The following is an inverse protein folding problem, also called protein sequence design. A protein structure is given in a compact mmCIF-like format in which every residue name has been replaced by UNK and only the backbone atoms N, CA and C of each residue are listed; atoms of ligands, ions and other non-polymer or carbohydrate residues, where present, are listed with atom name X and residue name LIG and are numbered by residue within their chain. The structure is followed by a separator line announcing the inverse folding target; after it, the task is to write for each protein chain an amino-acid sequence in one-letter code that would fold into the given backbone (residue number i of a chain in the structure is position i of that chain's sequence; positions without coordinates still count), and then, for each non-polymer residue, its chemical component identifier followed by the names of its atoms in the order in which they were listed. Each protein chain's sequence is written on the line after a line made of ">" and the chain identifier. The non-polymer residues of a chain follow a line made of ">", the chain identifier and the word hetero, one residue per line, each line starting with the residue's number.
data_IF_264527965849
#
_entry.id   IF_264527965849
#
_cell.length_a   1.000
_cell.length_b   1.000
_cell.length_c   1.000
_cell.angle_alpha   90.00
_cell.angle_beta   90.00
_cell.angle_gamma   90.00
#
_symmetry.space_group_name_H-M   'P 1'
#
loop_
_entity.id
_entity.type
_entity.pdbx_description
1 polymer ?
#
# COMPACT_ATOMS: atom_id res chain seq x y z
N UNK A 1 -32.24 48.38 -26.07
CA UNK A 1 -31.58 48.47 -25.11
C UNK A 1 -31.52 47.24 -23.35
N UNK A 2 -30.61 46.48 -24.33
CA UNK A 2 -30.37 45.11 -23.00
C UNK A 2 -29.35 45.34 -22.05
N UNK A 3 -30.42 45.46 -21.17
CA UNK A 3 -30.43 45.87 -19.70
C UNK A 3 -28.80 44.37 -19.51
N UNK A 4 -27.91 44.70 -18.97
CA UNK A 4 -26.77 43.48 -18.83
C UNK A 4 -26.32 43.71 -17.18
N UNK A 5 -27.28 42.61 -16.54
CA UNK A 5 -26.95 42.48 -15.28
C UNK A 5 -25.65 41.83 -15.49
N UNK A 6 -24.19 42.29 -14.64
CA UNK A 6 -23.24 41.74 -13.95
C UNK A 6 -23.41 40.81 -12.77
N UNK A 7 -23.21 39.95 -12.78
CA UNK A 7 -23.01 38.78 -11.48
C UNK A 7 -21.60 39.01 -11.27
N UNK A 8 -21.40 39.30 -9.90
CA UNK A 8 -20.25 39.01 -9.74
C UNK A 8 -20.48 37.92 -8.56
N UNK A 9 -20.01 36.62 -8.83
CA UNK A 9 -19.56 35.34 -7.91
C UNK A 9 -18.15 35.76 -7.33
N UNK A 10 -18.13 35.40 -5.77
CA UNK A 10 -16.90 35.03 -5.26
C UNK A 10 -17.00 33.77 -4.81
N UNK A 11 -15.75 32.95 -5.45
CA UNK A 11 -15.46 31.63 -4.89
C UNK A 11 -14.82 32.19 -3.78
N UNK A 12 -14.73 30.89 -2.59
CA UNK A 12 -14.04 30.84 -1.52
C UNK A 12 -14.00 29.42 -1.19
N UNK A 13 -12.75 28.70 -0.83
CA UNK A 13 -12.68 27.36 -0.23
C UNK A 13 -13.21 27.27 1.08
N UNK A 14 -13.97 26.55 1.28
CA UNK A 14 -15.02 26.31 2.64
C UNK A 14 -13.48 25.14 2.74
N UNK A 15 -13.03 25.20 3.99
CA UNK A 15 -11.90 23.95 4.74
C UNK A 15 -12.80 22.80 5.42
N UNK A 16 -13.19 21.97 4.71
CA UNK A 16 -14.25 20.89 5.18
C UNK A 16 -13.48 20.53 6.43
N UNK A 17 -14.12 20.20 7.33
CA UNK A 17 -13.71 19.52 8.69
C UNK A 17 -13.46 18.00 8.47
N UNK A 18 -12.95 17.38 8.69
CA UNK A 18 -12.83 15.63 8.54
C UNK A 18 -13.97 14.90 9.56
N UNK A 19 -14.48 14.01 8.96
CA UNK A 19 -15.40 13.56 9.57
C UNK A 19 -15.76 12.16 8.99
N UNK A 20 -15.79 11.40 10.22
CA UNK A 20 -16.20 9.66 10.24
C UNK A 20 -17.34 9.81 9.36
N UNK A 21 -17.69 8.71 8.56
CA UNK A 21 -18.77 8.38 8.03
C UNK A 21 -19.40 7.06 8.03
N UNK A 22 -18.32 6.30 8.31
CA UNK A 22 -18.51 5.00 8.87
C UNK A 22 -17.46 3.97 9.26
N UNK A 23 -17.52 3.21 10.21
CA UNK A 23 -16.50 2.19 11.06
C UNK A 23 -17.27 0.81 11.28
N UNK A 24 -16.92 -0.34 10.18
CA UNK A 24 -17.27 -1.51 10.75
C UNK A 24 -15.64 -2.76 10.94
N UNK A 25 -16.34 -3.58 12.09
CA UNK A 25 -15.51 -4.25 12.13
C UNK A 25 -16.07 -5.46 10.86
N UNK A 26 -15.22 -5.77 10.47
CA UNK A 26 -15.21 -6.81 9.25
C UNK A 26 -14.74 -8.50 9.50
N UNK A 27 -15.69 -9.69 9.10
CA UNK A 27 -15.97 -10.71 9.47
C UNK A 27 -14.02 -11.69 9.70
N UNK A 28 -13.36 -10.81 8.61
CA UNK A 28 -11.75 -10.96 8.42
C UNK A 28 -10.65 -10.42 9.75
N UNK A 29 -11.79 -10.05 10.94
CA UNK A 29 -10.74 -9.20 11.78
C UNK A 29 -10.63 -7.80 11.30
N UNK A 30 -10.46 -7.05 10.30
CA UNK A 30 -9.98 -5.92 9.34
C UNK A 30 -11.25 -4.89 10.22
N UNK A 31 -10.58 -3.99 10.79
CA UNK A 31 -11.76 -2.60 11.29
C UNK A 31 -11.39 -1.74 10.08
N UNK A 32 -12.25 -1.51 9.28
CA UNK A 32 -12.69 -0.19 8.25
C UNK A 32 -13.42 1.00 8.81
N UNK A 33 -12.59 2.40 8.69
CA UNK A 33 -12.75 3.48 8.99
C UNK A 33 -12.89 4.20 7.34
N UNK A 34 -14.31 5.00 7.37
CA UNK A 34 -14.03 5.54 6.15
C UNK A 34 -14.65 7.00 6.92
N UNK A 35 -13.79 8.20 6.06
CA UNK A 35 -13.73 9.40 6.12
C UNK A 35 -14.14 10.05 5.10
N UNK A 36 -14.52 11.74 5.30
CA UNK A 36 -15.54 12.41 3.87
C UNK A 36 -14.02 13.10 3.09
N UNK A 37 -13.02 13.11 3.56
CA UNK A 37 -11.70 12.91 2.55
C UNK A 37 -11.18 12.47 3.29
N UNK A 38 -9.31 12.79 2.35
CA UNK A 38 -8.37 11.90 2.66
C UNK A 38 -7.57 12.18 3.64
N UNK A 39 -6.90 11.33 4.36
CA UNK A 39 -6.06 11.77 5.33
C UNK A 39 -4.73 10.74 5.51
N UNK A 40 -3.85 12.03 5.90
CA UNK A 40 -2.23 11.58 6.02
C UNK A 40 -1.91 10.81 6.94
N UNK A 41 -2.40 11.45 8.69
CA UNK A 41 -1.90 10.66 9.46
C UNK A 41 -3.04 10.31 10.18
N UNK A 42 -2.90 9.33 11.30
CA UNK A 42 -4.15 9.43 12.33
C UNK A 42 -3.32 8.72 13.68
N UNK A 43 -3.93 8.76 14.96
CA UNK A 43 -3.29 8.24 16.19
C UNK A 43 -4.42 7.25 16.35
N UNK A 44 -4.33 6.21 16.68
CA UNK A 44 -5.60 5.24 17.05
C UNK A 44 -4.96 4.96 18.61
N UNK A 45 -5.98 4.84 19.30
CA UNK A 45 -6.06 3.84 20.76
C UNK A 45 -6.86 2.94 20.66
N UNK A 46 -6.91 2.17 21.93
CA UNK A 46 -7.84 1.03 22.34
C UNK A 46 -7.69 1.15 23.79
N UNK A 47 -9.39 0.19 24.09
CA UNK A 47 -9.69 0.56 25.49
C UNK A 47 -8.86 -0.48 26.06
N UNK A 48 -7.79 -1.32 25.31
CA UNK A 48 -7.28 -2.98 25.83
C UNK A 48 -6.22 -2.67 26.28
N UNK A 49 -5.67 -1.80 25.32
CA UNK A 49 -3.78 -1.39 25.19
C UNK A 49 -3.08 -2.81 23.87
N UNK A 50 -4.44 -2.79 23.03
CA UNK A 50 -4.09 -3.90 21.36
C UNK A 50 -3.24 -3.02 20.87
N UNK A 51 -2.12 -3.78 20.55
CA UNK A 51 -1.35 -3.44 19.40
C UNK A 51 -1.96 -3.23 18.27
N UNK A 52 -1.97 -2.65 17.28
CA UNK A 52 -2.53 -2.83 16.11
C UNK A 52 -0.90 -2.35 14.59
N UNK A 53 -1.76 -3.10 13.39
CA UNK A 53 -1.19 -2.92 12.13
C UNK A 53 -2.54 -2.08 11.30
N UNK A 54 -2.02 -1.05 10.99
CA UNK A 54 -2.73 0.03 10.15
C UNK A 54 -2.56 0.37 8.88
N UNK A 55 -3.48 0.44 7.78
CA UNK A 55 -3.25 0.88 6.98
C UNK A 55 -3.98 2.24 6.32
N UNK A 56 -3.52 3.84 5.95
CA UNK A 56 -3.92 4.43 5.28
C UNK A 56 -4.32 4.51 3.73
N UNK A 57 -5.33 4.28 3.18
CA UNK A 57 -5.91 4.44 1.67
C UNK A 57 -7.03 5.14 1.30
N UNK A 58 -6.33 6.85 1.01
CA UNK A 58 -6.72 7.86 0.26
C UNK A 58 -7.94 8.03 1.97
N UNK A 59 -9.25 8.29 2.09
CA UNK A 59 -9.99 8.46 3.00
C UNK A 59 -10.38 7.26 3.95
N UNK A 60 -10.16 6.16 3.37
CA UNK A 60 -9.49 5.23 4.88
C UNK A 60 -8.82 4.91 5.40
N UNK A 61 -9.21 4.64 6.82
CA UNK A 61 -8.16 4.05 7.98
C UNK A 61 -8.58 1.94 7.81
N UNK A 62 -7.55 1.31 7.40
CA UNK A 62 -8.06 -0.30 7.29
C UNK A 62 -7.08 -0.57 9.33
N UNK A 63 -7.52 -1.12 9.82
CA UNK A 63 -6.69 -1.74 11.30
C UNK A 63 -6.95 -2.91 11.59
N UNK A 64 -5.95 -3.60 11.97
CA UNK A 64 -6.12 -4.88 12.06
C UNK A 64 -5.38 -5.09 13.79
N UNK A 65 -6.09 -5.40 14.74
CA UNK A 65 -5.51 -5.89 15.97
C UNK A 65 -4.89 -6.48 16.04
N UNK A 66 -3.30 -6.59 16.46
CA UNK A 66 -2.18 -7.70 16.51
C UNK A 66 -2.71 -9.06 17.10
N UNK A 67 -3.81 -9.05 17.69
CA UNK A 67 -4.46 -10.30 18.96
C UNK A 67 -5.82 -10.35 18.95
N UNK A 68 -6.62 -11.37 18.76
CA UNK A 68 -8.25 -11.74 18.73
C UNK A 68 -8.46 -11.25 20.40
N UNK A 69 -9.35 -9.68 20.68
CA UNK A 69 -9.93 -9.61 21.44
C UNK A 69 -11.52 -9.72 21.53
N UNK A 70 -12.36 -9.79 22.41
CA UNK A 70 -13.81 -10.20 21.96
C UNK A 70 -14.77 -9.06 21.69
N UNK A 71 -14.08 -8.42 22.97
CA UNK A 71 -15.04 -6.96 22.28
C UNK A 71 -13.43 -5.53 22.79
N UNK A 72 -13.93 -3.98 22.24
CA UNK A 72 -12.87 -3.40 22.58
C UNK A 72 -13.27 -2.35 22.34
N UNK A 73 -13.22 -0.89 22.63
CA UNK A 73 -13.47 0.73 22.09
C UNK A 73 -12.01 0.91 21.50
N UNK A 74 -12.10 1.35 20.32
CA UNK A 74 -10.57 1.87 19.44
C UNK A 74 -11.10 3.46 19.33
N UNK A 75 -10.46 3.79 19.33
CA UNK A 75 -11.06 5.42 18.99
C UNK A 75 -9.48 5.93 18.31
N UNK A 76 -9.74 7.12 17.20
CA UNK A 76 -9.06 7.74 16.66
C UNK A 76 -8.69 9.20 17.20
N UNK A 77 -7.23 9.99 17.15
CA UNK A 77 -7.20 11.09 17.86
C UNK A 77 -7.08 12.21 16.55
N UNK A 78 -7.98 13.24 16.09
CA UNK A 78 -7.48 13.92 14.95
C UNK A 78 -8.09 15.50 15.15
N UNK A 79 -7.07 16.56 15.47
CA UNK A 79 -7.34 17.79 15.65
C UNK A 79 -8.35 17.89 17.44
N UNK A 80 -8.23 17.21 17.92
CA UNK A 80 -8.40 17.17 19.17
C UNK A 80 -10.16 16.68 19.10
N UNK A 81 -10.04 15.91 18.54
CA UNK A 81 -11.41 15.47 18.22
C UNK A 81 -11.12 13.85 18.30
N UNK A 82 -12.39 13.04 19.15
CA UNK A 82 -12.19 11.70 19.48
C UNK A 82 -13.22 11.45 18.78
N UNK A 83 -13.50 10.66 17.74
CA UNK A 83 -14.00 9.68 17.21
C UNK A 83 -13.90 8.00 17.65
N UNK A 84 -15.05 7.28 18.69
CA UNK A 84 -14.71 6.09 19.29
C UNK A 84 -15.74 5.45 18.23
N UNK A 85 -15.45 3.93 18.08
CA UNK A 85 -16.09 2.98 17.75
C UNK A 85 -16.22 2.23 19.02
N UNK A 86 -17.29 0.82 19.39
CA UNK A 86 -17.22 -0.59 20.01
C UNK A 86 -16.86 -1.22 18.99
N UNK A 87 -15.34 -2.11 19.08
CA UNK A 87 -15.56 -3.45 17.85
C UNK A 87 -15.89 -4.54 18.63
N UNK A 88 -16.75 -5.61 18.11
CA UNK A 88 -17.16 -6.86 18.51
C UNK A 88 -16.71 -7.96 17.88
N UNK A 89 -15.60 -9.12 18.30
CA UNK A 89 -14.88 -9.95 17.54
C UNK A 89 -16.33 -11.34 17.52
N UNK A 90 -17.19 -11.00 17.11
CA UNK A 90 -18.46 -12.04 17.63
C UNK A 90 -17.52 -13.46 16.57
N UNK A 91 -17.42 -13.20 15.22
CA UNK A 91 -17.11 -14.45 14.58
C UNK A 91 -16.28 -14.17 13.71
N UNK A 92 -14.42 -14.33 13.60
CA UNK A 92 -14.02 -14.11 12.87
C UNK A 92 -13.63 -15.50 11.77
N UNK A 93 -13.99 -15.20 10.51
CA UNK A 93 -13.88 -16.30 9.97
C UNK A 93 -12.41 -16.23 9.29
N UNK A 94 -11.82 -17.36 8.99
CA UNK A 94 -10.63 -17.35 8.14
C UNK A 94 -11.05 -16.79 6.76
N UNK A 95 -9.86 -16.10 6.11
CA UNK A 95 -10.16 -15.33 4.78
C UNK A 95 -8.85 -15.77 4.26
N UNK A 96 -9.14 -16.14 2.96
CA UNK A 96 -7.97 -16.02 1.60
C UNK A 96 -7.32 -14.96 2.17
N UNK A 97 -5.86 -14.50 2.15
CA UNK A 97 -4.49 -13.87 1.94
C UNK A 97 -4.69 -13.38 0.32
N UNK A 98 -4.37 -12.43 0.17
CA UNK A 98 -4.67 -11.98 -1.48
C UNK A 98 -3.33 -11.13 -1.26
N UNK A 99 -1.89 -11.70 -2.35
CA UNK A 99 -0.97 -11.15 -2.88
C UNK A 99 -1.59 -10.51 -4.31
N UNK A 100 -1.01 -9.38 -4.51
CA UNK A 100 -0.78 -8.31 -5.48
C UNK A 100 0.94 -8.34 -6.22
N UNK A 101 1.17 -8.32 -7.24
CA UNK A 101 2.80 -7.73 -7.77
C UNK A 101 2.51 -6.63 -8.34
N UNK A 102 3.06 -5.30 -7.88
CA UNK A 102 3.32 -4.03 -8.51
C UNK A 102 3.17 -3.96 -10.01
N UNK A 103 4.33 -4.70 -10.13
CA UNK A 103 4.65 -4.17 -11.71
C UNK A 103 4.95 -6.01 -12.02
N UNK A 104 4.85 -5.92 -13.64
CA UNK A 104 4.90 -6.90 -14.43
C UNK A 104 6.22 -6.58 -15.37
N UNK A 105 7.00 -5.75 -15.13
CA UNK A 105 7.82 -4.91 -15.20
C UNK A 105 9.31 -4.96 -13.86
N UNK A 106 10.03 -5.61 -13.96
CA UNK A 106 11.54 -5.40 -12.80
C UNK A 106 12.21 -5.13 -13.58
N UNK A 107 13.28 -3.20 -12.94
CA UNK A 107 14.24 -2.75 -13.15
C UNK A 107 15.27 -3.47 -12.72
N UNK A 108 16.38 -3.40 -13.09
CA UNK A 108 17.24 -4.58 -12.45
C UNK A 108 18.20 -3.82 -11.47
N UNK A 109 17.60 -3.23 -10.99
CA UNK A 109 18.25 -2.48 -9.72
C UNK A 109 16.95 -2.60 -8.68
N UNK A 110 15.72 -2.89 -8.71
CA UNK A 110 14.67 -3.27 -7.89
C UNK A 110 14.54 -4.33 -7.49
N UNK A 111 14.10 -4.52 -6.42
CA UNK A 111 13.63 -5.88 -5.49
C UNK A 111 12.40 -5.78 -6.25
N UNK A 112 11.89 -7.62 -5.77
CA UNK A 112 10.74 -7.54 -6.34
C UNK A 112 9.29 -7.40 -4.95
N UNK A 113 8.62 -6.68 -5.41
CA UNK A 113 7.62 -6.32 -3.88
C UNK A 113 6.43 -6.64 -4.22
N UNK A 114 5.94 -7.93 -3.82
CA UNK A 114 4.12 -8.38 -3.52
C UNK A 114 3.42 -7.34 -2.63
N UNK A 115 2.43 -6.75 -2.77
CA UNK A 115 1.39 -6.35 -1.79
C UNK A 115 0.87 -6.84 -1.33
N UNK A 116 0.50 -7.20 0.12
CA UNK A 116 -0.48 -7.45 0.93
C UNK A 116 -1.90 -6.68 0.85
N UNK A 117 -2.74 -7.57 0.98
CA UNK A 117 -4.37 -7.25 1.43
C UNK A 117 -4.48 -6.95 2.97
N UNK A 118 -3.44 -7.86 3.66
CA UNK A 118 -3.97 -7.70 5.09
C UNK A 118 -2.20 -7.88 5.63
N UNK A 119 -1.96 -7.78 7.25
CA UNK A 119 -0.83 -7.98 7.96
C UNK A 119 0.07 -9.13 7.59
N UNK A 120 1.41 -9.44 7.28
CA UNK A 120 2.07 -10.68 7.01
C UNK A 120 3.07 -10.48 8.65
N UNK A 121 2.69 -11.39 8.85
CA UNK A 121 3.14 -12.04 10.60
C UNK A 121 4.29 -13.07 10.60
N UNK A 122 4.09 -13.48 9.82
CA UNK A 122 4.92 -14.80 8.74
C UNK A 122 5.08 -15.32 7.16
N UNK A 123 5.90 -15.90 7.25
CA UNK A 123 7.06 -16.78 6.17
C UNK A 123 7.14 -18.12 6.13
N UNK A 124 6.90 -19.11 5.45
CA UNK A 124 7.31 -19.98 5.04
C UNK A 124 7.83 -20.43 3.64
N UNK A 125 9.62 -20.05 3.27
CA UNK A 125 10.22 -19.99 2.38
C UNK A 125 10.60 -21.36 1.74
N UNK A 126 10.02 -22.49 2.34
CA UNK A 126 10.14 -23.48 1.78
C UNK A 126 8.78 -23.76 1.05
N UNK A 127 8.15 -23.27 0.96
CA UNK A 127 6.83 -23.09 0.15
C UNK A 127 6.65 -21.76 -1.52
N UNK A 128 8.30 -21.27 -1.25
CA UNK A 128 8.33 -20.06 -2.25
C UNK A 128 9.90 -20.70 -3.06
N UNK A 129 8.67 -20.16 -4.27
CA UNK A 129 10.10 -21.11 -5.64
C UNK A 129 10.07 -19.82 -6.72
N UNK A 130 11.10 -19.56 -6.86
CA UNK A 130 12.18 -18.70 -8.20
C UNK A 130 12.25 -19.01 -9.22
N UNK A 131 11.97 -18.95 -10.28
CA UNK A 131 12.40 -19.44 -11.80
C UNK A 131 12.57 -18.28 -12.92
N UNK A 132 13.91 -18.39 -13.49
CA UNK A 132 14.69 -17.58 -14.25
C UNK A 132 14.51 -18.10 -15.61
N UNK A 133 13.68 -18.20 -16.70
CA UNK A 133 13.75 -19.33 -17.31
C UNK A 133 13.92 -20.76 -17.31
N UNK A 134 13.03 -21.04 -16.72
CA UNK A 134 12.71 -21.97 -15.95
C UNK A 134 14.25 -22.66 -15.23
N UNK A 135 14.50 -22.12 -14.58
CA UNK A 135 16.17 -22.27 -13.73
C UNK A 135 15.27 -21.50 -12.29
N UNK A 136 15.45 -22.60 -11.43
CA UNK A 136 15.20 -21.80 -10.22
C UNK A 136 17.00 -21.56 -9.63
N UNK A 137 16.40 -19.73 -9.24
CA UNK A 137 17.51 -19.62 -8.46
C UNK A 137 17.05 -19.18 -7.07
N UNK A 138 18.10 -18.70 -6.05
CA UNK A 138 18.10 -18.51 -5.06
C UNK A 138 17.52 -16.92 -4.66
N UNK A 139 17.56 -16.45 -3.58
CA UNK A 139 16.68 -15.04 -3.19
C UNK A 139 16.68 -14.85 -2.00
N UNK A 140 16.81 -14.04 -1.68
CA UNK A 140 16.47 -13.72 0.08
C UNK A 140 15.04 -12.69 -0.35
N UNK A 141 14.88 -13.00 1.40
CA UNK A 141 13.52 -12.44 1.43
C UNK A 141 13.27 -11.28 3.26
N UNK A 142 12.81 -10.56 2.60
CA UNK A 142 12.73 -8.75 3.61
C UNK A 142 11.02 -8.96 3.55
N UNK A 143 10.47 -8.88 4.38
CA UNK A 143 8.83 -8.58 4.98
C UNK A 143 8.59 -7.18 5.87
N UNK A 144 7.52 -6.53 5.35
CA UNK A 144 7.21 -5.50 6.26
C UNK A 144 5.51 -5.80 6.72
N UNK A 145 4.69 -5.34 7.66
CA UNK A 145 3.51 -5.39 7.66
C UNK A 145 2.44 -5.48 6.52
N UNK A 146 2.81 -5.04 5.34
CA UNK A 146 2.18 -5.44 4.21
C UNK A 146 2.92 -5.48 2.88
N UNK A 147 4.28 -5.62 2.72
CA UNK A 147 5.10 -5.63 1.66
C UNK A 147 6.36 -7.11 2.16
N UNK A 148 6.05 -8.06 0.65
CA UNK A 148 6.75 -9.27 0.73
C UNK A 148 7.84 -8.68 -0.63
N UNK A 149 9.16 -8.54 0.08
CA UNK A 149 10.31 -8.18 -0.76
C UNK A 149 10.92 -9.37 -1.41
N UNK A 150 11.55 -9.53 -2.46
CA UNK A 150 12.59 -10.63 -2.58
C UNK A 150 13.51 -9.90 -3.53
N UNK A 151 14.50 -10.16 -2.48
CA UNK A 151 16.05 -9.52 -3.36
C UNK A 151 16.94 -10.96 -4.15
N UNK A 152 17.07 -11.01 -5.47
CA UNK A 152 17.95 -12.11 -5.96
C UNK A 152 18.69 -11.24 -7.01
N UNK A 153 19.91 -11.71 -7.80
CA UNK A 153 20.50 -11.83 -8.90
C UNK A 153 19.71 -11.51 -10.21
N UNK A 154 19.88 -10.64 -10.39
CA UNK A 154 19.02 -9.69 -11.68
C UNK A 154 19.32 -10.32 -13.40
N UNK A 155 18.71 -11.35 -14.68
CA UNK A 155 19.10 -11.39 -15.35
C UNK A 155 18.54 -10.48 -16.50
N UNK A 156 19.27 -10.33 -17.16
CA UNK A 156 18.60 -8.98 -18.18
C UNK A 156 17.96 -9.74 -19.55
N UNK A 157 17.06 -9.34 -19.92
CA UNK A 157 15.77 -9.63 -20.92
C UNK A 157 15.42 -10.87 -20.74
N UNK A 158 14.78 -11.48 -19.39
CA UNK A 158 14.41 -12.60 -18.79
C UNK A 158 13.02 -12.45 -18.36
N UNK A 159 12.78 -13.82 -19.00
CA UNK A 159 11.26 -14.36 -17.61
C UNK A 159 11.11 -15.15 -16.39
N UNK A 160 10.57 -14.37 -15.49
CA UNK A 160 10.22 -14.84 -14.13
C UNK A 160 9.10 -14.84 -13.68
N UNK A 161 9.57 -16.47 -12.93
CA UNK A 161 8.10 -17.08 -12.55
C UNK A 161 8.29 -17.31 -10.74
N UNK A 162 7.28 -16.39 -10.27
CA UNK A 162 7.75 -16.75 -8.79
C UNK A 162 6.33 -17.49 -8.46
N UNK A 163 6.43 -18.46 -7.55
CA UNK A 163 5.56 -19.36 -7.41
C UNK A 163 5.48 -19.57 -6.08
N UNK A 164 4.16 -19.21 -5.34
CA UNK A 164 3.54 -18.86 -4.00
C UNK A 164 2.47 -20.53 -3.82
N UNK A 165 3.32 -21.17 -2.61
CA UNK A 165 2.12 -22.40 -2.84
C UNK A 165 1.44 -21.90 -1.31
N UNK A 166 0.69 -22.71 -1.42
CA UNK A 166 -0.74 -22.22 -0.21
C UNK A 166 -0.09 -22.68 1.13
N UNK A 167 -0.36 -21.30 1.98
CA UNK A 167 -0.01 -21.05 3.10
C UNK A 167 1.71 -20.55 3.12
N UNK A 168 2.82 -20.38 2.10
CA UNK A 168 4.25 -19.56 1.89
C UNK A 168 3.49 -18.24 3.34
N UNK A 169 2.52 -17.29 3.01
CA UNK A 169 2.45 -16.04 4.02
C UNK A 169 1.33 -16.53 4.88
N UNK A 170 1.86 -15.63 5.79
CA UNK A 170 0.57 -16.46 7.14
C UNK A 170 0.48 -14.35 7.39
N UNK A 171 -0.72 -14.37 7.51
CA UNK A 171 -1.39 -13.43 7.95
C UNK A 171 -2.09 -13.26 9.50
N UNK A 172 -2.84 -12.07 9.96
CA UNK A 172 -3.38 -12.07 11.27
C UNK A 172 -4.73 -13.00 10.92
N UNK A 173 -4.49 -13.64 12.15
CA UNK A 173 -5.75 -14.77 12.57
C UNK A 173 -6.09 -15.35 11.48
N UNK A 174 -4.90 -16.41 11.27
CA UNK A 174 -4.48 -17.58 10.74
C UNK A 174 -5.17 -17.47 9.17
N UNK A 175 -5.37 -16.48 8.49
CA UNK A 175 -5.10 -16.66 7.21
C UNK A 175 -3.61 -16.42 6.53
N UNK A 176 -4.07 -17.21 5.28
CA UNK A 176 -2.91 -17.95 4.28
C UNK A 176 -3.38 -17.63 3.17
N UNK A 177 -2.40 -17.14 2.07
CA UNK A 177 -2.29 -17.22 1.02
C UNK A 177 -2.80 -18.70 0.35
N UNK A 178 -3.54 -18.69 -0.95
CA UNK A 178 -3.75 -19.92 -2.00
C UNK A 178 -2.27 -19.51 -2.47
N UNK A 179 -2.58 -20.97 -3.04
CA UNK A 179 -1.40 -21.45 -4.41
C UNK A 179 -1.48 -20.26 -5.59
N UNK A 180 -0.36 -19.00 -5.68
CA UNK A 180 -0.43 -18.48 -6.94
C UNK A 180 0.77 -17.89 -7.55
N UNK A 181 0.45 -17.61 -8.85
CA UNK A 181 1.47 -17.75 -10.04
C UNK A 181 1.61 -16.49 -9.99
N UNK A 182 2.85 -15.91 -10.19
CA UNK A 182 3.03 -14.36 -10.85
C UNK A 182 3.98 -14.31 -11.90
N UNK A 183 4.00 -13.80 -12.99
CA UNK A 183 5.01 -14.13 -13.95
C UNK A 183 5.43 -12.49 -13.93
N UNK A 184 6.09 -12.25 -14.30
CA UNK A 184 7.11 -11.22 -14.53
C UNK A 184 8.46 -11.01 -15.60
N UNK A 185 9.07 -9.65 -15.81
CA UNK A 185 10.18 -9.74 -16.64
C UNK A 185 11.01 -8.79 -16.24
N UNK A 186 12.18 -8.43 -16.94
CA UNK A 186 13.59 -7.74 -16.68
C UNK A 186 13.48 -7.80 -18.60
N UNK A 187 14.23 -6.31 -18.67
CA UNK A 187 14.04 -5.50 -20.33
C UNK A 187 16.21 -5.72 -20.09
N UNK A 188 16.40 -5.99 -21.60
CA UNK A 188 17.49 -6.03 -22.10
C UNK A 188 18.23 -4.52 -21.52
N UNK A 189 20.01 -4.24 -20.86
CA UNK A 189 20.58 -3.58 -20.75
C UNK A 189 19.92 -2.51 -22.08
N UNK A 190 20.43 -3.12 -23.38
CA UNK A 190 20.57 -1.85 -24.53
C UNK A 190 18.73 -1.44 -24.91
N UNK A 191 18.18 -1.96 -24.06
CA UNK A 191 16.50 -1.06 -24.53
C UNK A 191 16.02 0.01 -23.21
N UNK A 192 17.30 -0.42 -22.18
CA UNK A 192 17.36 0.83 -21.35
C UNK A 192 17.63 2.11 -21.83
N UNK A 193 17.16 3.23 -21.30
CA UNK A 193 17.93 4.65 -21.82
C UNK A 193 18.31 5.40 -20.62
N UNK A 194 19.74 6.04 -20.27
CA UNK A 194 19.61 6.95 -19.10
C UNK A 194 19.91 8.31 -19.22
N UNK A 195 18.77 8.81 -18.49
CA UNK A 195 18.49 10.14 -19.09
C UNK A 195 19.31 11.18 -17.72
N UNK A 196 20.14 11.70 -18.01
CA UNK A 196 20.92 12.87 -17.22
C UNK A 196 20.70 14.03 -17.64
N UNK A 197 20.33 14.40 -16.54
CA UNK A 197 19.53 16.11 -16.33
C UNK A 197 20.58 16.47 -15.56
N UNK A 198 21.16 18.36 -16.19
CA UNK A 198 21.85 18.76 -14.69
C UNK A 198 21.51 19.93 -15.04
N UNK A 199 20.70 20.53 -13.54
CA UNK A 199 19.88 21.39 -13.59
C UNK A 199 20.75 22.55 -12.89
N UNK A 200 20.69 24.37 -13.38
CA UNK A 200 21.53 25.30 -12.51
C UNK A 200 20.27 25.97 -12.51
N UNK A 201 20.20 26.44 -10.87
CA UNK A 201 19.08 27.43 -10.65
C UNK A 201 19.47 28.15 -10.04
N UNK A 202 19.23 29.66 -10.15
CA UNK A 202 19.60 30.69 -8.67
C UNK A 202 18.23 30.23 -8.02
N UNK A 203 17.25 29.72 -7.81
CA UNK A 203 16.59 29.44 -7.14
C UNK A 203 16.88 28.05 -5.87
N UNK A 204 16.63 27.75 -4.56
CA UNK A 204 17.13 26.71 -3.70
C UNK A 204 16.44 25.54 -3.52
N UNK A 205 14.94 26.12 -4.23
CA UNK A 205 13.79 24.83 -3.63
C UNK A 205 13.11 25.08 -5.31
N UNK A 206 13.26 23.85 -5.93
CA UNK A 206 12.51 23.46 -7.23
C UNK A 206 12.14 21.87 -7.78
N UNK A 207 11.79 21.81 -8.27
CA UNK A 207 11.50 20.21 -8.36
C UNK A 207 11.42 20.59 -9.74
N UNK A 208 11.63 18.91 -10.75
CA UNK A 208 11.49 18.11 -11.94
C UNK A 208 10.96 17.35 -11.92
N UNK A 209 10.01 17.55 -13.24
CA UNK A 209 9.07 16.60 -13.90
C UNK A 209 9.50 16.06 -15.06
N UNK A 210 10.07 14.79 -15.49
CA UNK A 210 9.35 14.19 -16.26
C UNK A 210 8.34 13.44 -16.74
N UNK A 211 7.76 14.17 -18.16
CA UNK A 211 6.63 13.83 -18.59
C UNK A 211 6.65 13.30 -19.42
N UNK A 212 6.05 12.19 -19.74
CA UNK A 212 5.45 11.72 -21.51
C UNK A 212 4.09 11.76 -21.85
N UNK A 213 3.92 12.03 -23.01
CA UNK A 213 2.92 12.28 -23.68
C UNK A 213 1.92 13.08 -22.32
N UNK A 214 2.10 13.93 -22.28
CA UNK A 214 1.46 14.55 -20.71
C UNK A 214 1.40 14.09 -19.61
N UNK A 215 1.76 12.81 -19.33
CA UNK A 215 1.28 11.95 -18.07
C UNK A 215 2.94 12.52 -16.95
N UNK A 216 3.04 12.44 -15.95
CA UNK A 216 3.90 12.89 -15.42
C UNK A 216 4.26 11.02 -14.55
N UNK A 217 5.59 11.18 -15.36
CA UNK A 217 6.28 9.69 -14.99
C UNK A 217 7.37 9.72 -13.73
N UNK A 218 8.00 11.01 -13.03
CA UNK A 218 8.63 10.86 -12.22
C UNK A 218 8.79 12.49 -11.41
N UNK A 219 9.52 12.49 -10.62
CA UNK A 219 8.90 13.78 -10.27
C UNK A 219 10.76 13.93 -8.92
N UNK A 220 11.39 15.14 -9.01
CA UNK A 220 12.59 15.26 -8.36
C UNK A 220 12.90 16.58 -7.93
N UNK A 221 13.13 16.14 -6.42
CA UNK A 221 13.18 17.80 -5.55
C UNK A 221 14.80 18.13 -5.33
N UNK A 222 15.04 19.35 -5.51
CA UNK A 222 16.51 20.24 -5.24
C UNK A 222 16.51 19.71 -3.78
N UNK A 223 17.57 18.50 -3.31
CA UNK A 223 18.19 18.36 -2.11
C UNK A 223 19.12 19.78 -2.02
#
# INVERSE_FOLDING_TARGET
>A
IGDSTVVDISLFEEEMELKLLEARAKENGRIHWTYNKEIDSLKTHSSTNTEFYSKIKGDSLLIWPKYSVDSFYIWTEIDSRLDSVLVKNDSLKTQQLNLTLESKYLKATSNLVLQSDAPIIGIDTTKIDLFVDSVQVDYSIIYSDFNLELEFLHVGASNYNLILQKGAVLSTYSNLNDSTHFAFYTKAESALAGLYINVSSAYKNFYIELLKDDKLLETRTSV
#
